data_IF_622267707694
#
_entry.id   IF_622267707694
#
_cell.length_a   1.000
_cell.length_b   1.000
_cell.length_c   1.000
_cell.angle_alpha   90.00
_cell.angle_beta   90.00
_cell.angle_gamma   90.00
#
_symmetry.space_group_name_H-M   'P 1'
#
loop_
_entity.id
_entity.type
_entity.pdbx_description
1 polymer ?
#
# COMPACT_ATOMS: atom_id res chain seq x y z
N UNK A 1 5.15 -7.97 10.96
CA UNK A 1 4.82 -7.13 11.11
C UNK A 1 4.10 -5.87 11.13
N UNK A 2 4.13 -4.67 12.13
CA UNK A 2 3.16 -3.43 11.49
C UNK A 2 2.81 -3.29 10.11
N UNK A 3 1.67 -2.58 9.49
CA UNK A 3 2.28 -2.55 8.50
C UNK A 3 1.53 -0.99 8.43
N UNK A 4 2.49 -0.03 7.42
CA UNK A 4 1.89 1.29 6.80
C UNK A 4 1.25 0.90 5.35
N UNK A 5 0.27 1.17 5.29
CA UNK A 5 -0.64 1.27 4.39
C UNK A 5 -0.51 2.47 3.67
N UNK A 6 -0.46 2.65 2.15
CA UNK A 6 -0.05 3.79 1.81
C UNK A 6 -0.90 4.40 0.22
N UNK A 7 -1.56 5.34 0.23
CA UNK A 7 -2.24 5.42 -1.27
C UNK A 7 -2.22 6.95 -1.53
N UNK A 8 -3.09 6.91 -2.66
CA UNK A 8 -3.03 8.48 -3.55
C UNK A 8 -2.56 8.04 -4.61
N UNK A 9 -2.12 9.60 -5.39
CA UNK A 9 -1.83 9.37 -6.71
C UNK A 9 -0.32 9.67 -7.14
N UNK A 10 -0.24 10.48 -6.77
CA UNK A 10 1.47 11.06 -6.90
C UNK A 10 2.64 10.20 -5.56
N UNK A 11 3.36 10.31 -5.61
CA UNK A 11 4.64 10.25 -4.35
C UNK A 11 4.28 8.97 -3.34
N UNK A 12 3.29 7.82 -4.11
CA UNK A 12 3.32 6.74 -2.94
C UNK A 12 4.60 5.82 -2.95
N UNK A 13 5.25 5.48 -4.11
CA UNK A 13 6.67 4.57 -3.80
C UNK A 13 7.66 5.47 -3.45
N UNK A 14 7.83 7.07 -3.85
CA UNK A 14 8.94 7.64 -2.83
C UNK A 14 8.95 7.67 -1.32
N UNK A 15 7.91 7.92 -0.80
CA UNK A 15 7.47 8.18 0.44
C UNK A 15 7.57 7.18 1.02
N UNK A 16 7.39 5.78 0.37
CA UNK A 16 7.40 4.67 1.23
C UNK A 16 9.29 4.47 0.93
N UNK A 17 9.85 4.68 -0.37
CA UNK A 17 11.57 4.32 -0.06
C UNK A 17 12.38 5.45 1.06
N UNK A 18 11.65 6.67 1.14
CA UNK A 18 11.89 7.48 2.54
C UNK A 18 11.99 6.72 3.54
N UNK A 19 10.43 6.65 4.32
CA UNK A 19 10.48 5.42 5.34
C UNK A 19 11.28 4.55 5.62
N UNK A 20 11.41 3.62 4.19
CA UNK A 20 12.05 2.32 4.50
C UNK A 20 13.88 2.79 4.67
N UNK A 21 14.25 3.84 4.29
CA UNK A 21 15.62 4.29 3.96
C UNK A 21 16.26 5.19 5.74
N UNK A 22 14.99 5.80 6.08
CA UNK A 22 15.06 5.93 7.46
C UNK A 22 14.99 4.88 8.41
N UNK A 23 14.00 4.02 8.33
CA UNK A 23 13.86 2.70 9.47
C UNK A 23 15.06 2.06 9.26
N UNK A 24 15.82 1.60 8.10
CA UNK A 24 17.08 1.43 7.90
C UNK A 24 18.46 1.99 8.49
N UNK A 25 18.53 3.40 8.13
CA UNK A 25 19.49 3.97 8.93
C UNK A 25 19.17 3.78 10.45
N UNK A 26 18.10 3.33 11.11
CA UNK A 26 18.02 3.14 12.37
C UNK A 26 18.42 1.56 12.90
N UNK A 27 18.79 0.97 11.89
CA UNK A 27 19.26 -0.55 12.09
C UNK A 27 17.87 -1.36 12.09
N UNK A 28 17.17 -1.08 11.41
CA UNK A 28 15.49 -1.63 11.40
C UNK A 28 15.75 -2.59 10.41
N UNK A 29 15.05 -3.69 10.18
CA UNK A 29 14.59 -4.17 8.94
C UNK A 29 13.05 -4.13 8.82
N UNK A 30 13.02 -3.88 6.88
CA UNK A 30 11.97 -3.66 6.74
C UNK A 30 11.49 -4.82 5.56
N UNK A 31 10.10 -4.48 5.49
CA UNK A 31 9.09 -5.52 4.05
C UNK A 31 8.47 -4.01 3.53
N UNK A 32 9.15 -3.86 2.14
CA UNK A 32 7.77 -2.91 1.53
C UNK A 32 7.38 -3.98 -0.13
N UNK A 33 6.56 -3.49 -0.75
CA UNK A 33 5.61 -3.73 -1.81
C UNK A 33 5.39 -2.65 -2.34
N UNK A 34 5.75 -2.18 -3.54
CA UNK A 34 5.95 -1.40 -4.92
C UNK A 34 5.39 -1.47 -5.69
N UNK A 35 5.07 -0.59 -6.64
CA UNK A 35 4.68 -0.36 -7.98
C UNK A 35 5.02 1.28 -8.77
N UNK A 36 5.64 0.91 -9.99
CA UNK A 36 5.92 -0.15 -10.53
C UNK A 36 7.39 -0.77 -10.13
N UNK A 37 8.23 -1.68 -11.31
CA UNK A 37 9.16 -2.11 -11.07
C UNK A 37 9.84 -1.35 -12.12
N UNK A 38 10.79 -0.81 -12.41
CA UNK A 38 11.77 -0.41 -13.68
C UNK A 38 12.03 -1.41 -14.66
N UNK A 39 13.12 -2.32 -13.99
CA UNK A 39 13.82 -3.64 -14.75
C UNK A 39 13.50 -4.46 -14.04
N UNK A 40 13.26 -4.99 -13.46
CA UNK A 40 12.61 -6.41 -12.35
C UNK A 40 11.91 -6.86 -11.21
N UNK A 41 10.90 -7.56 -11.91
CA UNK A 41 9.88 -7.89 -10.36
C UNK A 41 10.13 -7.84 -9.50
N UNK A 42 11.27 -8.59 -8.79
CA UNK A 42 11.24 -8.22 -7.53
C UNK A 42 12.24 -7.23 -6.84
N UNK A 43 12.01 -5.93 -7.77
CA UNK A 43 11.81 -4.64 -7.03
C UNK A 43 10.99 -3.80 -6.33
N UNK A 44 9.94 -4.72 -6.53
CA UNK A 44 8.54 -4.47 -5.89
C UNK A 44 8.28 -4.72 -4.34
N UNK A 45 9.15 -6.31 -4.17
CA UNK A 45 9.43 -6.72 -2.81
C UNK A 45 10.30 -6.76 -2.65
N UNK A 46 10.66 -5.93 -1.44
CA UNK A 46 11.72 -5.50 -0.27
C UNK A 46 11.60 -6.36 1.09
N UNK A 47 12.06 -7.49 1.42
CA UNK A 47 11.76 -8.14 2.26
C UNK A 47 12.91 -8.77 3.15
N UNK A 48 12.42 -7.78 4.36
CA UNK A 48 13.76 -7.87 5.03
C UNK A 48 15.20 -7.25 4.92
N UNK A 49 14.86 -5.35 3.95
CA UNK A 49 15.21 -4.73 3.79
C UNK A 49 16.37 -5.24 2.85
N UNK A 50 16.31 -6.45 1.80
CA UNK A 50 16.13 -6.95 0.40
C UNK A 50 15.49 -7.70 -0.45
N UNK A 51 15.93 -7.12 -1.69
CA UNK A 51 14.79 -7.50 -3.21
C UNK A 51 14.65 -9.25 -2.77
N UNK A 52 13.34 -9.85 -2.73
CA UNK A 52 13.29 -11.07 -2.71
C UNK A 52 13.98 -11.78 -3.96
N UNK A 53 14.68 -13.06 -4.08
CA UNK A 53 15.26 -13.16 -5.12
C UNK A 53 14.14 -14.07 -5.98
N UNK A 54 14.39 -14.55 -7.33
CA UNK A 54 13.53 -15.18 -8.02
C UNK A 54 12.76 -16.49 -7.66
N UNK A 55 14.11 -17.52 -6.59
CA UNK A 55 13.34 -18.81 -5.97
C UNK A 55 12.09 -18.33 -5.24
N UNK A 56 12.50 -17.31 -4.45
CA UNK A 56 11.53 -17.29 -3.13
C UNK A 56 10.44 -16.52 -3.91
N UNK A 57 10.00 -15.78 -5.31
CA UNK A 57 8.98 -15.33 -5.64
C UNK A 57 8.48 -16.08 -6.79
N UNK A 58 9.08 -17.61 -7.22
CA UNK A 58 8.54 -18.15 -7.95
C UNK A 58 7.69 -19.27 -6.77
N UNK A 59 8.44 -19.54 -5.68
CA UNK A 59 7.81 -20.23 -4.59
C UNK A 59 6.60 -19.76 -4.07
N UNK A 60 6.57 -18.38 -3.93
CA UNK A 60 5.34 -17.72 -3.52
C UNK A 60 4.37 -17.36 -4.37
N UNK A 61 4.84 -17.34 -5.65
CA UNK A 61 3.56 -16.97 -6.91
C UNK A 61 3.00 -18.67 -7.45
N UNK A 62 3.42 -19.83 -7.23
CA UNK A 62 3.16 -21.15 -6.89
C UNK A 62 2.06 -21.42 -6.46
N UNK A 63 2.41 -20.91 -4.31
CA UNK A 63 1.25 -21.74 -3.83
C UNK A 63 0.34 -20.72 -3.89
N UNK A 64 0.24 -19.39 -4.24
CA UNK A 64 -0.49 -18.62 -4.74
C UNK A 64 -1.56 -19.02 -5.51
N UNK A 65 -0.88 -19.18 -6.95
CA UNK A 65 -2.05 -19.96 -8.02
C UNK A 65 -2.54 -21.29 -7.32
N UNK A 66 -2.02 -22.56 -6.45
CA UNK A 66 -2.62 -23.62 -5.86
C UNK A 66 -3.75 -23.20 -5.25
N UNK A 67 -3.97 -22.03 -4.29
CA UNK A 67 -4.74 -21.70 -3.58
C UNK A 67 -5.61 -20.89 -4.22
N UNK A 68 -5.60 -19.99 -4.97
CA UNK A 68 -6.06 -19.32 -5.66
C UNK A 68 -5.99 -18.53 -7.68
N UNK A 69 -6.23 -20.01 -8.29
CA UNK A 69 -5.89 -19.72 -9.57
C UNK A 69 -6.70 -19.01 -10.33
N UNK A 70 -7.70 -17.87 -9.86
CA UNK A 70 -8.30 -17.18 -10.49
C UNK A 70 -7.98 -15.53 -10.33
N UNK A 71 -7.08 -15.38 -9.32
CA UNK A 71 -6.66 -14.26 -8.73
C UNK A 71 -5.89 -13.49 -10.30
N UNK A 72 -6.07 -12.02 -10.09
CA UNK A 72 -5.49 -11.14 -11.21
C UNK A 72 -4.13 -10.69 -11.01
N UNK A 73 -3.36 -10.99 -12.26
CA UNK A 73 -1.95 -10.88 -11.44
C UNK A 73 -1.53 -9.69 -10.30
N UNK A 74 -2.17 -8.72 -10.44
CA UNK A 74 -1.71 -7.74 -9.17
C UNK A 74 -2.48 -8.59 -7.78
N UNK A 75 -3.61 -8.72 -8.11
CA UNK A 75 -3.92 -10.03 -6.47
C UNK A 75 -3.18 -10.47 -6.14
N UNK A 76 -2.47 -11.79 -7.29
CA UNK A 76 -1.72 -12.95 -6.74
C UNK A 76 -0.14 -12.00 -6.63
N UNK A 77 0.35 -10.91 -7.00
CA UNK A 77 1.52 -10.27 -6.57
C UNK A 77 1.65 -10.07 -4.59
N UNK A 78 0.19 -9.18 -4.74
CA UNK A 78 0.01 -8.78 -3.52
C UNK A 78 0.13 -10.03 -2.18
N UNK A 79 -0.80 -11.05 -2.62
CA UNK A 79 -0.82 -12.49 -2.03
C UNK A 79 0.76 -13.18 -1.84
N UNK A 80 1.57 -13.10 -2.63
CA UNK A 80 2.87 -13.77 -2.62
C UNK A 80 3.41 -11.95 -1.58
N UNK A 81 3.21 -11.22 -1.87
CA UNK A 81 4.01 -10.16 -0.62
C UNK A 81 3.61 -10.55 0.18
N UNK A 82 2.14 -10.95 0.60
CA UNK A 82 1.85 -11.25 1.83
C UNK A 82 2.43 -12.54 3.15
N UNK A 83 3.24 -13.39 1.71
CA UNK A 83 3.28 -14.52 1.78
C UNK A 83 5.05 -14.37 2.68
N UNK A 84 5.51 -14.22 1.91
CA UNK A 84 6.80 -13.24 1.83
C UNK A 84 7.47 -12.51 3.28
N UNK A 85 6.52 -11.87 3.20
CA UNK A 85 6.56 -10.85 4.71
C UNK A 85 5.94 -11.59 6.10
N UNK A 86 5.01 -12.90 6.06
CA UNK A 86 4.64 -13.63 7.21
C UNK A 86 6.30 -14.04 7.36
N UNK A 87 6.91 -14.72 6.47
CA UNK A 87 7.96 -16.04 6.55
C UNK A 87 9.17 -15.29 6.47
N UNK A 88 9.58 -13.87 6.99
CA UNK A 88 10.46 -13.29 7.23
C UNK A 88 10.18 -12.52 8.49
N UNK A 89 11.28 -12.21 9.58
CA UNK A 89 10.81 -10.63 10.59
C UNK A 89 11.62 -9.45 9.82
N UNK A 90 10.87 -8.66 10.43
CA UNK A 90 11.11 -7.15 9.81
C UNK A 90 10.48 -5.99 11.45
N UNK A 91 10.97 -5.16 11.50
CA UNK A 91 10.51 -4.25 12.48
C UNK A 91 8.83 -3.72 11.71
N UNK A 92 8.94 -3.21 10.57
CA UNK A 92 8.00 -2.49 9.71
C UNK A 92 7.74 -3.22 8.12
N UNK A 93 6.27 -2.74 8.12
CA UNK A 93 6.34 -3.44 6.65
C UNK A 93 5.46 -1.84 5.75
N UNK A 94 5.77 -1.97 4.85
CA UNK A 94 5.01 -0.46 3.74
C UNK A 94 4.13 -1.02 2.91
N UNK A 95 3.45 -0.77 2.44
CA UNK A 95 2.72 -1.33 1.41
C UNK A 95 2.02 -0.47 0.32
N UNK A 96 2.31 -0.60 -0.68
CA UNK A 96 1.60 0.73 -1.46
C UNK A 96 0.08 -0.12 -2.57
N UNK A 97 -0.52 0.96 -2.25
CA UNK A 97 -1.87 0.33 -2.96
C UNK A 97 -1.70 0.62 -4.52
N UNK A 98 -2.06 -0.51 -5.21
CA UNK A 98 -2.27 -0.89 -6.70
C UNK A 98 -3.15 0.40 -7.36
N UNK A 99 -4.39 0.81 -7.13
CA UNK A 99 -5.34 1.55 -7.42
C UNK A 99 -6.26 2.01 -7.10
N UNK A 100 -6.77 3.36 -6.08
CA UNK A 100 -7.65 3.64 -5.44
C UNK A 100 -7.31 3.23 -4.30
N UNK A 101 -7.92 2.37 -3.33
CA UNK A 101 -8.01 2.35 -2.00
C UNK A 101 -8.66 1.18 -1.42
N UNK A 102 -10.19 1.35 -1.58
CA UNK A 102 -11.35 0.95 -1.04
C UNK A 102 -11.54 -0.30 -1.47
N UNK A 103 -10.96 -0.73 -2.61
CA UNK A 103 -11.65 -1.91 -3.67
C UNK A 103 -10.00 -2.45 -4.14
N UNK A 104 -8.86 -1.96 -3.72
CA UNK A 104 -7.66 -2.54 -3.68
C UNK A 104 -7.13 -4.14 -2.71
N UNK A 105 -6.96 -4.96 -3.68
CA UNK A 105 -6.01 -5.83 -3.17
C UNK A 105 -5.53 -5.90 -1.66
N UNK A 106 -4.25 -4.57 -1.63
CA UNK A 106 -3.66 -4.25 -0.69
C UNK A 106 -4.97 -3.76 0.91
N UNK A 107 -6.13 -3.52 0.24
CA UNK A 107 -6.91 -2.92 1.25
C UNK A 107 -7.63 -4.52 2.36
N UNK A 108 -6.76 -5.12 1.86
CA UNK A 108 -7.08 -6.86 3.13
C UNK A 108 -6.81 -6.37 4.15
N UNK A 109 -5.96 -5.56 4.52
CA UNK A 109 -5.15 -5.62 5.73
C UNK A 109 -6.02 -4.68 6.76
N UNK A 110 -6.39 -5.41 7.73
CA UNK A 110 -7.96 -4.97 8.39
C UNK A 110 -7.00 -3.75 9.57
N UNK A 111 -5.95 -3.78 10.11
CA UNK A 111 -5.23 -2.99 11.00
C UNK A 111 -4.09 -2.76 10.96
N UNK A 112 -3.56 -1.82 9.85
CA UNK A 112 -2.53 -1.24 9.31
C UNK A 112 -2.38 -0.18 10.51
N UNK A 113 -1.13 -0.08 11.17
CA UNK A 113 -0.46 0.82 12.23
C UNK A 113 -0.12 1.80 11.84
N UNK A 114 -0.21 2.46 10.24
CA UNK A 114 -0.95 3.80 10.26
C UNK A 114 -1.31 3.61 9.09
N UNK A 115 -2.46 4.41 8.30
CA UNK A 115 -2.60 4.89 6.89
C UNK A 115 -1.52 6.41 6.37
N UNK A 116 -1.21 5.97 5.18
CA UNK A 116 -1.09 7.01 4.48
C UNK A 116 -1.57 7.62 3.10
N UNK A 117 -1.73 8.59 3.13
CA UNK A 117 -2.67 9.56 2.00
C UNK A 117 -1.54 10.36 1.21
N UNK A 118 -1.00 10.25 0.60
CA UNK A 118 0.13 10.72 -0.40
C UNK A 118 -0.65 11.98 -1.50
N UNK A 119 0.06 13.16 -2.02
CA UNK A 119 -0.92 13.82 -2.88
C UNK A 119 -1.77 13.04 -4.02
N UNK A 120 -2.88 13.76 -4.01
CA UNK A 120 -4.28 13.18 -4.97
C UNK A 120 -4.46 13.98 -5.89
N UNK A 121 -4.25 14.13 -6.85
CA UNK A 121 -4.86 14.05 -8.21
C UNK A 121 -5.67 13.24 -9.35
N UNK A 122 -5.92 14.36 -10.65
CA UNK A 122 -6.79 13.37 -11.62
C UNK A 122 -6.04 12.29 -11.97
N UNK A 123 -6.29 11.18 -11.95
CA UNK A 123 -5.49 9.55 -12.63
C UNK A 123 -6.78 8.31 -12.59
N UNK A 124 -6.46 7.62 -13.28
CA UNK A 124 -7.82 6.40 -13.43
C UNK A 124 -9.02 6.70 -13.39
N UNK A 125 -9.15 7.98 -14.31
CA UNK A 125 -10.73 8.79 -14.38
C UNK A 125 -11.63 7.57 -14.40
N UNK A 126 -11.19 6.52 -15.47
CA UNK A 126 -12.24 5.71 -16.26
C UNK A 126 -12.85 4.19 -14.70
N UNK A 127 -12.00 4.26 -13.90
CA UNK A 127 -12.10 3.59 -13.13
C UNK A 127 -12.47 4.00 -11.33
N UNK A 128 -11.81 5.45 -10.69
CA UNK A 128 -11.78 5.80 -10.23
C UNK A 128 -13.16 6.99 -9.68
N UNK A 129 -13.68 7.51 -10.94
CA UNK A 129 -14.42 8.76 -11.13
C UNK A 129 -13.86 9.87 -12.04
N UNK A 130 -14.49 10.91 -12.44
CA UNK A 130 -14.04 11.92 -12.85
C UNK A 130 -13.66 13.10 -12.42
N UNK A 131 -13.69 13.00 -10.97
CA UNK A 131 -13.42 14.01 -9.78
C UNK A 131 -12.38 13.80 -9.02
N UNK A 132 -12.22 15.22 -8.16
CA UNK A 132 -11.01 15.04 -7.15
C UNK A 132 -11.68 14.52 -6.07
N UNK A 133 -12.93 14.53 -5.85
CA UNK A 133 -13.74 13.83 -4.70
C UNK A 133 -14.00 12.38 -4.81
N UNK A 134 -14.75 12.11 -6.09
CA UNK A 134 -14.84 10.54 -6.31
C UNK A 134 -13.32 10.10 -6.27
N UNK A 135 -12.12 10.33 -6.69
CA UNK A 135 -10.65 9.96 -6.58
C UNK A 135 -10.56 9.68 -4.86
N UNK A 136 -10.94 10.68 -4.61
CA UNK A 136 -10.40 10.86 -2.88
C UNK A 136 -11.13 9.95 -2.03
N UNK A 137 -12.49 9.79 -2.69
CA UNK A 137 -13.43 9.23 -2.15
C UNK A 137 -12.83 7.33 -2.16
N UNK A 138 -12.43 6.89 -3.02
CA UNK A 138 -11.48 5.74 -3.15
C UNK A 138 -10.31 5.83 -2.27
N UNK A 139 -9.53 6.50 -2.45
CA UNK A 139 -8.04 6.46 -1.71
C UNK A 139 -8.74 6.40 -0.24
N UNK A 140 -9.17 7.17 0.37
CA UNK A 140 -9.70 7.43 1.45
C UNK A 140 -10.07 5.83 2.12
N UNK A 141 -10.85 5.47 1.61
CA UNK A 141 -11.04 4.10 1.75
C UNK A 141 -9.93 2.74 2.27
N UNK A 142 -8.87 3.33 2.28
CA UNK A 142 -7.55 2.27 3.22
C UNK A 142 -8.19 3.06 4.64
N UNK A 143 -8.63 4.08 4.85
CA UNK A 143 -8.41 4.86 6.54
C UNK A 143 -9.14 3.44 7.64
N UNK A 144 -9.04 2.68 8.34
CA UNK A 144 -9.68 2.37 9.11
C UNK A 144 -9.91 2.74 10.63
N UNK A 145 -11.11 2.44 11.30
CA UNK A 145 -11.59 3.20 12.72
C UNK A 145 -10.17 2.80 13.71
N UNK A 146 -10.07 3.76 14.75
CA UNK A 146 -9.43 3.56 15.22
C UNK A 146 -7.35 3.76 14.99
N UNK A 147 -7.48 4.07 13.90
CA UNK A 147 -5.60 3.62 12.99
C UNK A 147 -5.58 5.40 12.71
N UNK A 148 -4.46 5.29 13.18
CA UNK A 148 -3.82 7.15 12.79
C UNK A 148 -3.75 7.22 11.20
N UNK A 149 -3.69 8.39 10.67
CA UNK A 149 -3.63 8.29 9.15
C UNK A 149 -3.06 9.74 9.18
N UNK A 150 -1.95 9.49 8.19
CA UNK A 150 -1.15 10.73 8.07
C UNK A 150 -0.97 10.82 6.58
N UNK A 151 -1.94 12.86 6.49
CA UNK A 151 -2.52 12.92 5.33
C UNK A 151 -1.80 14.28 4.68
N UNK A 152 -0.82 13.79 3.47
CA UNK A 152 0.17 15.26 2.85
C UNK A 152 -1.07 16.23 2.68
N UNK A 153 -0.26 17.16 2.04
CA UNK A 153 -1.46 18.30 1.68
C UNK A 153 -2.36 18.34 0.49
N UNK A 154 -3.35 18.46 0.61
CA UNK A 154 -4.33 17.90 -0.38
C UNK A 154 -5.15 19.36 -0.76
N UNK A 155 -5.55 19.35 -1.85
CA UNK A 155 -7.09 20.13 -2.27
C UNK A 155 -7.74 19.76 -1.94
N UNK A 156 -8.67 21.49 -1.65
CA UNK A 156 -10.04 21.52 -0.32
C UNK A 156 -10.76 20.29 -1.21
N UNK A 157 -11.44 19.87 -2.01
CA UNK A 157 -12.05 19.24 -2.19
C UNK A 157 -11.96 17.82 -2.25
N UNK A 158 -10.29 17.45 -1.99
CA UNK A 158 -10.05 16.02 -1.82
C UNK A 158 -9.52 16.08 -0.30
N UNK A 159 -9.76 17.20 0.21
CA UNK A 159 -8.97 17.15 2.04
C UNK A 159 -10.76 16.82 2.44
N UNK A 160 -11.68 17.65 2.25
CA UNK A 160 -13.11 17.25 2.96
C UNK A 160 -13.61 16.07 2.98
N UNK A 161 -13.30 15.01 1.96
CA UNK A 161 -13.89 14.12 1.58
C UNK A 161 -12.93 13.50 3.01
N UNK A 162 -11.68 13.31 2.47
CA UNK A 162 -10.86 12.41 3.91
C UNK A 162 -10.86 12.82 5.12
N UNK A 163 -11.39 14.40 5.26
CA UNK A 163 -12.16 14.16 6.85
C UNK A 163 -13.18 13.85 7.19
N UNK A 164 -14.14 14.02 6.68
CA UNK A 164 -15.09 13.26 6.53
C UNK A 164 -15.31 11.80 6.82
N UNK A 165 -14.82 11.09 6.10
CA UNK A 165 -14.32 9.89 5.90
C UNK A 165 -13.65 9.55 7.34
N UNK A 166 -12.90 10.08 7.59
CA UNK A 166 -12.13 9.95 8.88
C UNK A 166 -12.85 10.15 10.50
N UNK A 167 -13.35 11.07 10.53
CA UNK A 167 -14.82 11.22 11.30
C UNK A 167 -15.42 10.38 11.37
N UNK A 168 -16.22 10.06 10.08
CA UNK A 168 -16.99 9.18 10.10
C UNK A 168 -16.63 7.73 11.05
N UNK A 169 -15.56 7.21 10.63
CA UNK A 169 -14.78 5.83 11.19
C UNK A 169 -13.84 5.95 12.57
N UNK A 170 -14.27 7.61 12.87
CA UNK A 170 -13.04 7.61 14.35
C UNK A 170 -11.87 7.12 13.67
N UNK A 171 -10.90 7.80 12.26
CA UNK A 171 -9.54 7.19 12.46
C UNK A 171 -8.95 9.11 12.34
N UNK A 172 -8.14 9.07 13.59
CA UNK A 172 -7.40 10.14 14.25
C UNK A 172 -6.39 10.67 12.20
N UNK A 173 -6.59 11.87 12.34
CA UNK A 173 -5.90 12.63 11.63
C UNK A 173 -4.43 13.22 12.17
#
# INVERSE_FOLDING_TARGET
APVIHVAGTNGKGSTIAFMAAIAEAAGLKVHAFTKPHLFQLNERFLVSSRFADDCALIEAAEDVARVAPALTQFDAQVAAALLLFREHQAALAFIETGMGGRDDSTNVIAAPAASVITPIGLDHQDALGATLAEIAAHKAGILKAGVPAIVARQAPGAMDIIEARAAEIGSPL
#
